data_IF_047499616591
#
_entry.id   IF_047499616591
#
_cell.length_a   1.000
_cell.length_b   1.000
_cell.length_c   1.000
_cell.angle_alpha   90.00
_cell.angle_beta   90.00
_cell.angle_gamma   90.00
#
_symmetry.space_group_name_H-M   'P 1'
#
loop_
_entity.id
_entity.type
_entity.pdbx_description
1 polymer ?
#
# COMPACT_ATOMS: atom_id res chain seq x y z
N UNK A 1 2.86 -0.75 17.63
CA UNK A 1 2.28 -0.47 15.95
C UNK A 1 3.85 0.23 15.99
N UNK A 2 4.21 -0.21 14.35
CA UNK A 2 5.16 0.15 13.35
C UNK A 2 5.46 1.59 13.82
N UNK A 3 6.60 2.18 13.53
CA UNK A 3 6.38 3.77 13.45
C UNK A 3 5.87 4.25 12.29
N UNK A 4 5.88 4.94 11.57
CA UNK A 4 5.22 5.95 9.87
C UNK A 4 6.58 5.35 9.19
N UNK A 5 7.70 5.94 9.14
CA UNK A 5 9.09 5.30 8.76
C UNK A 5 9.45 3.76 8.02
N UNK A 6 8.71 2.92 9.39
CA UNK A 6 8.72 1.67 9.48
C UNK A 6 7.80 0.97 8.51
N UNK A 7 6.57 1.90 8.59
CA UNK A 7 5.47 1.54 7.61
C UNK A 7 5.82 1.49 6.17
N UNK A 8 6.70 2.84 6.17
CA UNK A 8 6.54 3.06 4.67
C UNK A 8 7.63 2.94 4.06
N UNK A 9 8.32 2.18 4.85
CA UNK A 9 10.35 1.40 4.18
C UNK A 9 9.41 -0.04 3.53
N UNK A 10 8.67 -0.77 4.88
CA UNK A 10 7.75 -1.96 4.08
C UNK A 10 7.04 -1.74 3.33
N UNK A 11 5.90 -1.20 2.76
CA UNK A 11 5.17 -0.62 1.75
C UNK A 11 6.02 0.19 0.64
N UNK A 12 7.58 0.54 0.48
CA UNK A 12 8.67 0.58 -0.40
C UNK A 12 8.82 -0.56 -1.20
N UNK A 13 8.83 -1.71 -0.30
CA UNK A 13 9.43 -3.11 -0.87
C UNK A 13 8.42 -3.82 -1.90
N UNK A 14 8.70 -4.16 -3.05
CA UNK A 14 7.88 -4.79 -3.91
C UNK A 14 7.25 -3.74 -5.25
N UNK A 15 7.58 -2.10 -4.61
CA UNK A 15 6.73 -1.42 -5.20
C UNK A 15 7.71 -0.52 -6.20
N UNK A 16 7.15 -0.73 -7.47
CA UNK A 16 7.64 0.22 -8.52
C UNK A 16 7.79 1.83 -8.34
N UNK A 17 6.74 2.03 -7.95
CA UNK A 17 6.48 3.66 -7.69
C UNK A 17 5.80 3.94 -6.97
N UNK A 18 5.99 5.14 -6.16
CA UNK A 18 5.44 5.88 -5.09
C UNK A 18 5.02 6.94 -5.01
N UNK A 19 3.82 7.26 -5.83
CA UNK A 19 3.30 9.11 -6.07
C UNK A 19 3.02 9.50 -4.57
N UNK A 20 3.95 10.91 -4.61
CA UNK A 20 3.45 11.02 -3.59
C UNK A 20 4.02 10.53 -2.13
N UNK A 21 5.35 10.37 -2.02
CA UNK A 21 5.68 9.64 -0.54
C UNK A 21 5.22 10.52 0.96
N UNK A 22 5.37 12.08 0.63
CA UNK A 22 4.87 12.68 1.53
C UNK A 22 3.89 12.54 1.95
N UNK A 23 2.75 12.98 0.90
CA UNK A 23 1.51 12.45 1.37
C UNK A 23 0.57 11.28 2.11
N UNK A 24 1.46 10.25 1.60
CA UNK A 24 1.38 9.07 1.63
C UNK A 24 2.09 8.89 3.31
N UNK A 25 2.69 9.54 3.35
CA UNK A 25 3.63 9.17 5.37
C UNK A 25 2.59 9.61 5.89
N UNK A 26 2.35 11.08 5.40
CA UNK A 26 0.70 11.87 6.16
C UNK A 26 -0.25 11.39 6.45
N UNK A 27 -0.54 10.43 5.85
CA UNK A 27 -1.73 9.13 5.86
C UNK A 27 -1.56 8.15 6.91
N UNK A 28 -0.79 7.68 7.03
CA UNK A 28 0.05 6.58 7.85
C UNK A 28 0.29 7.39 9.08
N UNK A 29 0.66 8.84 9.00
CA UNK A 29 0.67 8.91 10.56
C UNK A 29 -0.63 9.68 11.19
N UNK A 30 -1.56 9.81 10.30
CA UNK A 30 -2.92 10.33 11.06
C UNK A 30 -4.02 9.04 10.86
N UNK A 31 -3.42 7.88 10.45
CA UNK A 31 -3.88 7.02 10.65
C UNK A 31 -3.36 6.33 11.88
N UNK A 32 -2.38 6.13 12.27
CA UNK A 32 -1.68 5.75 13.81
C UNK A 32 -2.38 6.66 14.55
N UNK A 33 -2.48 8.08 14.44
CA UNK A 33 -2.66 9.04 15.52
C UNK A 33 -4.80 8.53 15.60
N UNK A 34 -5.05 8.37 14.82
CA UNK A 34 -6.60 8.42 15.11
C UNK A 34 -6.74 6.88 15.17
N UNK A 35 -6.20 5.73 15.31
CA UNK A 35 -6.08 4.10 15.39
C UNK A 35 -7.24 3.90 14.69
N UNK A 36 -7.28 4.41 13.15
CA UNK A 36 -8.28 4.27 12.36
C UNK A 36 -7.71 3.82 10.98
N UNK A 37 -7.91 2.80 10.54
CA UNK A 37 -7.09 2.20 9.60
C UNK A 37 -7.46 2.91 8.05
N UNK A 38 -6.14 3.11 6.88
CA UNK A 38 -6.22 4.11 5.49
C UNK A 38 -7.70 2.90 5.10
N UNK A 39 -8.07 3.14 3.93
CA UNK A 39 -8.44 2.85 3.11
C UNK A 39 -7.85 2.97 1.89
N UNK A 40 -7.98 1.68 1.78
CA UNK A 40 -7.20 1.21 0.16
C UNK A 40 -7.98 0.98 -1.13
N UNK A 41 -7.77 1.03 -2.27
CA UNK A 41 -8.47 0.48 -3.63
C UNK A 41 -7.60 -0.04 -3.68
N UNK A 42 -7.79 -1.06 -4.61
CA UNK A 42 -7.20 -2.20 -5.75
C UNK A 42 -8.40 -2.28 -6.92
N UNK A 43 -7.93 -2.04 -8.13
CA UNK A 43 -8.96 -2.34 -9.53
C UNK A 43 -8.37 -4.00 -9.87
N UNK A 44 -8.75 -4.96 -10.50
CA UNK A 44 -8.67 -6.16 -11.29
C UNK A 44 -9.89 -5.89 -12.36
N UNK A 45 -9.07 -6.27 -13.45
CA UNK A 45 -9.98 -6.66 -15.00
C UNK A 45 -10.32 -7.47 -15.00
N UNK A 46 -12.01 -7.69 -14.83
CA UNK A 46 -12.76 -8.94 -14.57
C UNK A 46 -12.89 -10.04 -16.11
N UNK A 47 -12.19 -9.08 -16.99
CA UNK A 47 -12.72 -9.19 -18.46
C UNK A 47 -11.19 -10.99 -18.77
N UNK A 48 -10.13 -10.70 -18.05
CA UNK A 48 -9.05 -12.31 -17.56
C UNK A 48 -9.56 -12.78 -17.40
N UNK A 49 -9.98 -14.48 -17.19
CA UNK A 49 -10.03 -15.28 -16.86
C UNK A 49 -9.28 -15.87 -16.22
N UNK A 50 -7.69 -16.13 -16.91
CA UNK A 50 -6.60 -16.42 -16.34
C UNK A 50 -5.85 -15.87 -15.03
N UNK A 51 -6.25 -16.32 -13.92
CA UNK A 51 -5.22 -15.57 -12.40
C UNK A 51 -4.34 -16.46 -12.62
N UNK A 52 -3.17 -16.10 -12.66
CA UNK A 52 -1.69 -16.66 -12.26
C UNK A 52 -0.80 -16.11 -11.42
N UNK A 53 -0.22 -16.63 -11.09
CA UNK A 53 0.97 -16.13 -9.55
C UNK A 53 1.61 -15.01 -10.09
N UNK A 54 1.71 -14.43 -11.22
CA UNK A 54 1.78 -12.96 -12.20
C UNK A 54 0.94 -11.93 -11.73
N UNK A 55 -0.25 -12.45 -11.17
CA UNK A 55 -1.11 -11.22 -10.72
C UNK A 55 -1.52 -11.25 -8.89
N UNK A 56 -0.58 -11.78 -8.37
CA UNK A 56 0.00 -11.74 -7.22
C UNK A 56 0.91 -10.86 -6.87
N UNK A 57 0.77 -9.45 -6.26
CA UNK A 57 1.72 -8.58 -5.50
C UNK A 57 2.64 -9.09 -4.48
N UNK A 58 3.95 -9.71 -4.81
CA UNK A 58 4.54 -9.84 -3.60
C UNK A 58 5.16 -8.78 -3.08
N UNK A 59 5.61 -8.81 -1.67
CA UNK A 59 6.00 -7.47 -1.03
C UNK A 59 7.46 -7.84 -1.34
#
# INVERSE_FOLDING_TARGET
>A
MKSVEEQFEYLKKGCVDIIQEKELKAKLARSLKKNKPLKVKAGFDPTAPDIHLGHISLP
#
